data_IF_833068348215
#
_entry.id   IF_833068348215
#
_cell.length_a   1.000
_cell.length_b   1.000
_cell.length_c   1.000
_cell.angle_alpha   90.00
_cell.angle_beta   90.00
_cell.angle_gamma   90.00
#
_symmetry.space_group_name_H-M   'P 1'
#
loop_
_entity.id
_entity.type
_entity.pdbx_description
1 polymer ?
#
# COMPACT_ATOMS: atom_id res chain seq x y z
N UNK A 1 -60.89 -8.32 -7.30
CA UNK A 1 -59.96 -8.84 -6.22
C UNK A 1 -58.62 -9.23 -6.50
N UNK A 2 -57.97 -9.73 -7.36
CA UNK A 2 -56.77 -10.14 -7.60
C UNK A 2 -55.59 -8.50 -7.43
N UNK A 3 -56.29 -7.58 -8.58
CA UNK A 3 -55.27 -6.23 -9.22
C UNK A 3 -55.31 -5.64 -7.79
N UNK A 4 -56.17 -5.62 -6.61
CA UNK A 4 -55.66 -4.82 -5.13
C UNK A 4 -54.79 -5.45 -4.54
N UNK A 5 -54.58 -6.90 -4.49
CA UNK A 5 -53.91 -8.01 -4.08
C UNK A 5 -52.35 -7.73 -4.39
N UNK A 6 -52.52 -7.52 -5.65
CA UNK A 6 -50.71 -7.32 -6.46
C UNK A 6 -50.60 -5.69 -6.23
N UNK A 7 -51.37 -4.77 -6.56
CA UNK A 7 -51.00 -3.41 -6.34
C UNK A 7 -50.56 -3.45 -4.58
N UNK A 8 -50.89 -3.66 -3.90
CA UNK A 8 -50.83 -3.99 -2.91
C UNK A 8 -49.33 -4.72 -2.22
N UNK A 9 -49.26 -5.92 -2.86
CA UNK A 9 -47.92 -6.60 -3.29
C UNK A 9 -46.58 -5.49 -3.47
N UNK A 10 -46.88 -5.08 -4.79
CA UNK A 10 -45.79 -4.63 -5.62
C UNK A 10 -45.44 -3.10 -3.98
N UNK A 11 -46.09 -2.37 -3.79
CA UNK A 11 -46.06 -1.56 -2.51
C UNK A 11 -45.17 -1.50 -1.51
N UNK A 12 -46.02 -2.79 -1.31
CA UNK A 12 -44.87 -3.72 0.14
C UNK A 12 -43.61 -3.98 -0.35
N UNK A 13 -43.22 -4.50 -1.56
CA UNK A 13 -41.67 -5.16 -1.95
C UNK A 13 -41.03 -3.66 -2.12
N UNK A 14 -42.03 -2.61 -2.86
CA UNK A 14 -41.01 -1.45 -2.91
C UNK A 14 -40.65 -0.99 -1.39
N UNK A 15 -41.32 -0.69 -0.67
CA UNK A 15 -41.06 -0.16 0.51
C UNK A 15 -40.17 -1.15 1.56
N UNK A 16 -40.18 -2.47 1.13
CA UNK A 16 -38.94 -3.14 1.57
C UNK A 16 -37.76 -3.21 1.01
N UNK A 17 -37.66 -3.02 -0.55
CA UNK A 17 -36.04 -2.21 -1.02
C UNK A 17 -36.11 -1.26 -0.75
N UNK A 18 -36.73 -0.02 -0.09
CA UNK A 18 -36.16 1.26 0.18
C UNK A 18 -36.07 1.17 1.86
N UNK A 19 -36.11 0.33 2.57
CA UNK A 19 -35.74 -0.20 4.02
C UNK A 19 -34.39 -1.05 3.78
N UNK A 20 -34.13 -2.06 2.53
CA UNK A 20 -33.02 -2.87 2.79
C UNK A 20 -31.60 -1.65 2.32
N UNK A 21 -32.07 -0.63 1.30
CA UNK A 21 -31.29 0.33 0.62
C UNK A 21 -31.05 1.40 2.04
N UNK A 22 -31.46 2.06 2.63
CA UNK A 22 -31.29 2.75 3.81
C UNK A 22 -30.14 2.10 4.83
N UNK A 23 -31.22 0.69 5.20
CA UNK A 23 -29.83 -0.19 6.02
C UNK A 23 -28.95 -0.29 5.60
N UNK A 24 -28.60 -0.47 4.12
CA UNK A 24 -27.00 -0.70 3.25
C UNK A 24 -26.37 0.29 3.37
N UNK A 25 -26.97 1.77 3.46
CA UNK A 25 -26.31 3.06 3.62
C UNK A 25 -25.94 3.21 4.86
N UNK A 26 -26.54 2.83 6.15
CA UNK A 26 -26.30 3.34 7.09
C UNK A 26 -25.34 2.46 7.64
N UNK A 27 -25.34 0.93 7.32
CA UNK A 27 -23.97 0.42 7.32
C UNK A 27 -22.78 0.82 6.70
N UNK A 28 -23.08 1.20 5.24
CA UNK A 28 -21.66 1.57 4.63
C UNK A 28 -21.07 2.84 5.52
N UNK A 29 -21.93 3.41 5.79
CA UNK A 29 -21.52 5.05 6.64
C UNK A 29 -21.06 4.73 7.82
N UNK A 30 -21.88 3.76 9.01
CA UNK A 30 -20.85 3.74 9.87
C UNK A 30 -19.83 2.58 9.82
N UNK A 31 -19.63 1.30 9.20
CA UNK A 31 -18.44 1.16 8.43
C UNK A 31 -17.13 2.01 8.20
N UNK A 32 -17.89 3.07 7.22
CA UNK A 32 -17.00 4.24 6.53
C UNK A 32 -16.00 4.75 7.76
N UNK A 33 -16.97 5.24 8.92
CA UNK A 33 -16.81 6.17 9.94
C UNK A 33 -15.58 4.99 11.10
N UNK A 34 -16.16 4.12 11.11
CA UNK A 34 -14.87 3.46 11.76
C UNK A 34 -13.49 2.93 11.51
N UNK A 35 -13.41 2.73 9.79
CA UNK A 35 -12.03 2.56 9.23
C UNK A 35 -11.58 3.89 9.31
N UNK A 36 -12.08 5.03 9.41
CA UNK A 36 -11.35 6.47 9.35
C UNK A 36 -10.76 6.82 10.94
N UNK A 37 -11.50 5.92 11.84
CA UNK A 37 -11.56 6.57 12.93
C UNK A 37 -10.24 5.19 13.60
N UNK A 38 -9.76 4.19 13.11
CA UNK A 38 -9.09 3.63 13.13
C UNK A 38 -7.77 3.75 12.73
N UNK A 39 -7.87 4.80 11.74
CA UNK A 39 -6.80 5.27 10.56
C UNK A 39 -6.01 6.32 12.14
N UNK A 40 -7.01 6.80 11.98
CA UNK A 40 -6.71 8.85 12.95
C UNK A 40 -5.73 7.71 14.17
N UNK A 41 -5.91 6.99 14.73
CA UNK A 41 -5.91 6.13 16.01
C UNK A 41 -4.46 5.77 15.50
N UNK A 42 -4.10 4.86 14.28
CA UNK A 42 -2.83 4.02 13.92
C UNK A 42 -1.95 5.57 13.81
N UNK A 43 -2.38 6.43 12.90
CA UNK A 43 -1.13 7.68 12.48
C UNK A 43 -0.83 8.82 14.11
N UNK A 44 -1.94 8.79 15.32
CA UNK A 44 -1.67 9.19 16.02
C UNK A 44 -0.04 8.48 17.14
N UNK A 45 -0.43 6.94 16.62
CA UNK A 45 -0.13 5.91 17.81
C UNK A 45 1.43 6.12 17.25
N UNK A 46 1.83 6.28 15.80
CA UNK A 46 3.12 5.91 14.97
C UNK A 46 3.56 7.59 15.42
N UNK A 47 3.13 8.78 15.01
CA UNK A 47 3.97 9.99 15.46
C UNK A 47 4.09 9.78 16.80
N UNK A 48 3.79 9.30 18.09
CA UNK A 48 3.79 9.65 19.09
C UNK A 48 5.29 8.26 19.50
N UNK A 49 5.85 7.55 18.49
CA UNK A 49 6.98 6.50 19.17
C UNK A 49 8.54 7.56 19.62
N UNK A 50 8.68 7.21 20.54
CA UNK A 50 9.80 7.96 21.20
C UNK A 50 11.08 7.48 20.49
N UNK A 51 12.28 8.36 20.21
CA UNK A 51 12.98 7.87 19.93
C UNK A 51 13.95 7.07 20.31
N UNK A 52 14.19 6.40 21.30
CA UNK A 52 14.44 5.64 22.80
C UNK A 52 13.93 4.03 21.89
N UNK A 53 12.69 4.41 21.05
CA UNK A 53 12.29 3.07 20.65
C UNK A 53 12.33 2.43 19.52
N UNK A 54 13.81 3.47 18.57
CA UNK A 54 13.90 3.23 17.23
C UNK A 54 15.09 3.47 17.10
N UNK A 55 16.06 2.60 18.48
CA UNK A 55 17.12 2.73 18.55
C UNK A 55 17.89 1.00 17.69
N UNK A 56 16.93 0.10 17.71
CA UNK A 56 17.23 -0.85 16.87
C UNK A 56 15.75 -1.53 16.45
N UNK A 57 15.97 -2.45 15.57
CA UNK A 57 14.74 -2.89 14.96
C UNK A 57 13.98 -3.33 15.77
N UNK A 58 14.24 -4.61 16.79
CA UNK A 58 13.58 -5.57 17.23
C UNK A 58 12.79 -4.31 18.84
N UNK A 59 13.57 -3.52 19.34
CA UNK A 59 12.63 -2.24 20.07
C UNK A 59 11.44 -2.14 19.18
N UNK A 60 12.12 -1.01 17.99
CA UNK A 60 10.92 -0.46 17.47
C UNK A 60 9.66 -2.09 17.12
N UNK A 61 10.32 -2.56 16.74
CA UNK A 61 8.96 -3.72 16.06
C UNK A 61 8.05 -4.68 17.45
N UNK A 62 8.66 -4.21 19.09
CA UNK A 62 7.92 -4.39 20.12
C UNK A 62 7.11 -2.96 20.43
N UNK A 63 7.76 -2.33 20.29
CA UNK A 63 6.84 -0.47 20.72
C UNK A 63 5.21 -1.12 19.42
N UNK A 64 5.66 -0.90 18.44
CA UNK A 64 4.41 -1.18 16.84
C UNK A 64 3.91 -2.43 17.56
N UNK A 65 4.21 -3.51 18.21
CA UNK A 65 3.29 -4.06 18.07
C UNK A 65 2.22 -4.40 19.06
N UNK A 66 2.58 -3.60 20.26
CA UNK A 66 2.17 -3.14 21.71
C UNK A 66 0.81 -3.47 21.86
N UNK A 67 -0.22 -4.06 22.28
CA UNK A 67 -1.73 -4.19 22.36
C UNK A 67 -2.52 -3.94 20.78
N UNK A 68 -1.98 -4.31 19.98
CA UNK A 68 -2.38 -4.49 18.78
C UNK A 68 -2.85 -5.84 18.44
N UNK A 69 -4.27 -6.15 18.13
CA UNK A 69 -5.48 -7.18 17.94
C UNK A 69 -4.74 -8.15 16.89
N UNK A 70 -4.48 -7.42 16.17
CA UNK A 70 -4.41 -8.28 14.55
C UNK A 70 -3.02 -8.32 14.12
N UNK A 71 -2.48 -9.31 13.04
CA UNK A 71 -1.54 -8.79 11.87
C UNK A 71 -1.56 -7.69 11.21
N UNK A 72 -2.73 -7.36 10.55
CA UNK A 72 -3.23 -6.07 9.89
C UNK A 72 -2.69 -5.03 10.72
N UNK A 73 -3.56 -4.98 11.74
CA UNK A 73 -2.47 -3.78 13.10
C UNK A 73 -1.35 -3.49 12.95
N UNK A 74 -0.73 -4.73 13.12
CA UNK A 74 1.03 -4.31 13.30
C UNK A 74 1.26 -3.91 11.69
N UNK A 75 1.17 -4.64 10.59
CA UNK A 75 1.27 -4.07 9.66
C UNK A 75 0.81 -2.44 9.10
N UNK A 76 -0.14 -1.95 9.59
CA UNK A 76 -0.47 -0.66 9.17
C UNK A 76 0.40 0.24 10.05
N UNK A 77 0.41 0.06 11.59
CA UNK A 77 1.47 0.49 12.08
C UNK A 77 2.80 0.91 11.65
N UNK A 78 3.65 -0.35 11.10
CA UNK A 78 4.32 -0.26 10.36
C UNK A 78 4.89 0.63 9.59
N UNK A 79 4.13 0.00 8.71
CA UNK A 79 3.52 0.91 7.19
C UNK A 79 4.00 2.36 7.28
N UNK A 80 2.90 3.08 8.10
CA UNK A 80 2.67 4.27 8.80
C UNK A 80 3.98 5.10 9.45
N UNK A 81 4.56 4.33 10.47
CA UNK A 81 5.63 4.82 10.74
C UNK A 81 6.92 5.06 9.95
N UNK A 82 6.75 3.88 8.95
CA UNK A 82 8.09 4.15 8.33
C UNK A 82 7.74 5.74 7.29
N UNK A 83 6.59 5.21 6.42
CA UNK A 83 5.57 6.91 5.47
C UNK A 83 6.63 7.95 6.39
N UNK A 84 6.24 7.93 7.79
CA UNK A 84 6.31 9.05 8.04
C UNK A 84 7.74 9.38 8.83
N UNK A 85 8.77 8.35 9.21
CA UNK A 85 9.92 8.68 9.79
C UNK A 85 11.17 8.12 8.68
N UNK A 86 10.49 7.39 7.69
CA UNK A 86 11.95 7.49 6.97
C UNK A 86 11.50 8.12 5.33
N UNK A 87 12.67 9.03 5.08
CA UNK A 87 12.81 9.84 3.73
C UNK A 87 13.65 9.16 2.38
N UNK A 88 13.30 9.78 1.41
CA UNK A 88 13.90 8.96 0.05
C UNK A 88 15.40 9.60 -0.17
N UNK A 89 15.88 8.60 -0.03
CA UNK A 89 17.19 9.23 -0.90
C UNK A 89 17.71 9.71 -2.07
N UNK A 90 16.64 11.07 -2.40
CA UNK A 90 16.69 10.87 -4.02
C UNK A 90 18.09 11.22 -4.35
N UNK A 91 19.16 11.85 -3.48
CA UNK A 91 20.35 12.39 -3.94
C UNK A 91 21.14 11.30 -4.38
N UNK A 92 20.94 9.49 -3.54
CA UNK A 92 21.71 8.61 -3.78
C UNK A 92 20.60 7.70 -5.09
N UNK A 93 19.42 8.11 -5.06
CA UNK A 93 18.95 7.57 -6.36
C UNK A 93 19.11 8.38 -7.53
N UNK A 94 19.07 9.24 -8.14
CA UNK A 94 19.71 10.05 -8.93
C UNK A 94 21.09 10.46 -9.31
N UNK A 95 21.93 9.91 -8.56
CA UNK A 95 23.38 10.55 -8.74
C UNK A 95 23.65 8.56 -8.40
N UNK A 96 23.22 7.74 -8.53
CA UNK A 96 23.62 6.24 -8.60
C UNK A 96 24.61 6.02 -7.63
N UNK A 97 24.12 6.05 -6.37
CA UNK A 97 25.48 6.39 -5.37
C UNK A 97 25.08 4.73 -4.46
N UNK A 98 26.25 4.13 -4.41
CA UNK A 98 25.97 2.85 -3.50
C UNK A 98 26.28 3.33 -2.28
N UNK A 99 25.35 2.78 -1.50
CA UNK A 99 24.62 3.37 -0.01
C UNK A 99 24.42 1.76 0.44
N UNK A 100 24.57 1.96 2.38
CA UNK A 100 23.57 0.65 2.68
C UNK A 100 22.70 0.65 3.30
N UNK A 101 21.70 0.13 2.33
CA UNK A 101 20.64 -0.51 2.49
C UNK A 101 20.13 -1.40 3.27
N UNK A 102 21.10 -1.88 4.04
CA UNK A 102 20.59 -2.77 5.00
C UNK A 102 19.44 -2.18 6.22
N UNK A 103 19.06 -2.35 6.58
CA UNK A 103 17.27 -2.79 7.89
C UNK A 103 18.16 -1.44 9.06
N UNK A 104 19.29 -2.10 9.78
CA UNK A 104 19.59 -1.09 10.49
C UNK A 104 20.61 0.32 10.30
N UNK A 105 20.75 0.44 8.74
CA UNK A 105 21.39 1.76 8.68
C UNK A 105 20.14 2.40 8.14
N UNK A 106 19.02 1.86 7.51
CA UNK A 106 18.26 2.27 6.98
C UNK A 106 17.30 3.48 8.38
N UNK A 107 16.90 2.46 9.65
CA UNK A 107 16.16 2.83 10.86
C UNK A 107 17.06 3.98 11.38
N UNK A 108 18.73 3.80 11.22
CA UNK A 108 19.64 4.78 11.93
C UNK A 108 19.56 6.03 11.10
N UNK A 109 19.82 5.70 9.97
CA UNK A 109 20.01 6.90 9.44
C UNK A 109 18.27 8.02 9.03
N UNK A 110 17.00 7.31 9.31
CA UNK A 110 16.04 7.21 8.81
C UNK A 110 15.81 8.21 7.14
N UNK A 111 16.57 7.03 6.76
CA UNK A 111 16.75 7.43 5.09
C UNK A 111 17.27 6.44 4.17
N UNK A 112 16.54 6.34 3.47
CA UNK A 112 17.30 5.24 2.07
C UNK A 112 16.44 5.51 0.94
N UNK A 113 16.71 4.26 -0.07
CA UNK A 113 16.31 4.05 -1.53
C UNK A 113 15.55 2.79 -1.06
N UNK A 114 14.27 2.69 -2.07
CA UNK A 114 13.38 1.24 -2.29
C UNK A 114 13.71 0.31 -1.62
N UNK A 115 15.12 -0.60 -1.91
CA UNK A 115 15.69 -1.46 -0.98
C UNK A 115 15.99 -1.44 0.32
N UNK A 116 16.18 -0.45 0.77
CA UNK A 116 15.87 0.25 1.79
C UNK A 116 15.11 0.32 3.29
N UNK A 117 13.86 0.77 2.29
CA UNK A 117 12.60 0.96 3.21
C UNK A 117 11.92 -0.96 2.95
N UNK A 118 12.25 -1.43 1.93
CA UNK A 118 11.67 -3.18 1.39
C UNK A 118 12.46 -3.86 2.79
N UNK A 119 13.88 -3.79 3.04
CA UNK A 119 15.01 -4.50 3.86
C UNK A 119 14.22 -4.16 5.22
N UNK A 120 14.28 -2.71 5.52
CA UNK A 120 13.58 -2.45 7.11
C UNK A 120 12.26 -2.81 7.11
N UNK A 121 11.15 -2.91 6.23
CA UNK A 121 9.93 -3.64 6.12
C UNK A 121 10.02 -4.87 6.57
N UNK A 122 10.58 -5.86 5.73
CA UNK A 122 11.18 -7.10 6.05
C UNK A 122 11.57 -7.41 7.22
N UNK A 123 12.55 -6.52 8.12
CA UNK A 123 13.34 -6.92 9.30
C UNK A 123 12.49 -6.81 10.14
N UNK A 124 11.18 -5.76 10.49
CA UNK A 124 10.21 -5.82 11.26
C UNK A 124 9.47 -6.60 11.34
N UNK A 125 9.25 -7.04 9.99
CA UNK A 125 7.74 -8.16 10.05
C UNK A 125 8.41 -9.72 10.49
N UNK A 126 9.85 -9.81 10.27
CA UNK A 126 11.12 -11.17 10.50
C UNK A 126 10.54 -11.00 12.38
N UNK A 127 10.76 -10.03 12.78
CA UNK A 127 10.95 -9.90 14.46
C UNK A 127 9.61 -9.64 15.01
N UNK A 128 8.60 -9.45 14.05
CA UNK A 128 7.13 -10.00 14.50
C UNK A 128 6.34 -11.17 14.16
N UNK A 129 7.49 -11.81 13.57
CA UNK A 129 6.86 -13.18 13.30
C UNK A 129 5.69 -13.47 12.14
N UNK A 130 6.05 -12.09 11.20
CA UNK A 130 5.03 -12.05 10.27
C UNK A 130 5.81 -12.55 9.29
N UNK A 131 5.46 -13.30 8.20
CA UNK A 131 6.15 -13.87 7.12
C UNK A 131 5.93 -12.96 6.12
N UNK A 132 7.18 -12.81 5.39
CA UNK A 132 7.72 -11.55 4.38
C UNK A 132 8.67 -11.75 3.74
N UNK A 133 8.46 -11.22 2.39
CA UNK A 133 10.07 -11.61 1.63
C UNK A 133 9.90 -9.90 0.62
N UNK A 134 11.51 -9.74 0.32
CA UNK A 134 11.47 -8.92 -0.66
C UNK A 134 11.41 -9.11 -1.94
N UNK A 135 10.82 -8.58 -2.49
CA UNK A 135 10.21 -8.26 -4.40
C UNK A 135 11.50 -7.05 -4.51
N UNK A 136 12.02 -8.02 -5.76
CA UNK A 136 13.00 -7.31 -6.88
C UNK A 136 12.27 -7.38 -8.12
N UNK A 137 11.83 -6.34 -8.54
CA UNK A 137 11.46 -6.25 -10.16
C UNK A 137 11.56 -4.88 -10.83
N UNK A 138 10.38 -5.03 -12.05
CA UNK A 138 10.57 -3.53 -12.58
C UNK A 138 9.17 -2.68 -12.26
N UNK A 139 9.65 -1.27 -11.97
CA UNK A 139 8.21 0.08 -11.80
C UNK A 139 8.38 0.52 -12.84
N UNK A 140 7.06 1.21 -12.86
CA UNK A 140 6.78 2.55 -14.11
C UNK A 140 6.84 3.25 -13.39
N UNK A 141 7.28 4.15 -12.47
CA UNK A 141 7.77 4.88 -11.41
C UNK A 141 8.36 6.13 -12.15
N UNK A 142 8.41 7.03 -11.50
CA UNK A 142 9.51 7.86 -11.32
C UNK A 142 11.05 7.80 -12.54
N UNK A 143 10.74 8.97 -13.63
CA UNK A 143 11.79 8.19 -15.25
C UNK A 143 11.30 7.44 -16.22
N UNK A 144 10.20 6.59 -15.74
CA UNK A 144 9.84 5.84 -16.97
C UNK A 144 8.71 6.93 -18.15
N UNK A 145 9.74 6.43 -19.16
CA UNK A 145 9.46 7.03 -20.36
C UNK A 145 8.20 6.26 -21.10
N UNK A 146 7.63 5.63 -20.87
CA UNK A 146 7.19 4.42 -21.71
C UNK A 146 7.72 3.43 -22.37
N UNK A 147 9.15 3.36 -22.34
CA UNK A 147 9.94 2.48 -22.96
C UNK A 147 10.05 1.48 -22.11
N UNK A 148 10.50 0.26 -22.83
CA UNK A 148 10.62 -0.83 -21.82
C UNK A 148 11.90 -1.18 -20.87
N UNK A 149 12.14 -1.19 -20.24
CA UNK A 149 12.71 -1.58 -18.76
C UNK A 149 14.33 -2.74 -19.13
N UNK A 150 15.20 -1.88 -18.93
CA UNK A 150 16.15 -3.09 -19.77
C UNK A 150 16.25 -4.41 -18.32
N UNK A 151 16.43 -3.41 -17.36
CA UNK A 151 16.64 -4.16 -15.99
C UNK A 151 15.60 -3.93 -14.99
N UNK A 152 15.53 -4.63 -13.65
CA UNK A 152 14.31 -4.00 -12.77
C UNK A 152 14.99 -2.63 -11.83
N UNK A 153 14.61 -2.13 -11.56
CA UNK A 153 14.35 -1.04 -11.00
C UNK A 153 13.93 -0.45 -9.88
N UNK A 154 13.29 -1.52 -9.14
CA UNK A 154 12.54 -1.19 -8.01
C UNK A 154 12.68 -2.29 -7.03
N UNK A 155 12.14 -2.18 -5.57
CA UNK A 155 11.96 -3.33 -4.54
C UNK A 155 10.64 -2.84 -3.48
N UNK A 156 9.80 -4.03 -3.59
CA UNK A 156 8.72 -3.65 -2.48
C UNK A 156 8.60 -4.93 -1.54
N UNK A 157 7.70 -5.39 -0.89
CA UNK A 157 7.31 -6.12 0.04
C UNK A 157 6.23 -7.25 -0.41
N UNK A 158 6.21 -8.31 -0.66
CA UNK A 158 4.74 -9.29 -0.26
C UNK A 158 4.93 -9.86 1.37
N UNK A 159 3.66 -10.05 1.89
CA UNK A 159 2.95 -10.65 3.44
C UNK A 159 2.72 -11.57 3.62
N UNK A 160 2.94 -12.72 4.12
CA UNK A 160 1.40 -13.27 4.45
C UNK A 160 0.88 -13.36 5.74
N UNK A 161 -0.48 -12.89 5.19
CA UNK A 161 -2.03 -12.52 6.02
C UNK A 161 -2.77 -14.15 6.00
N UNK A 162 -2.68 -14.33 7.40
CA UNK A 162 -3.41 -15.67 7.14
C UNK A 162 -2.82 -17.22 6.22
N UNK A 163 -3.58 -16.91 5.01
CA UNK A 163 -3.53 -18.00 3.89
C UNK A 163 -2.82 -17.15 2.66
N UNK A 164 -3.03 -15.85 2.81
CA UNK A 164 -3.30 -15.23 1.70
C UNK A 164 -2.14 -14.14 1.39
N UNK A 165 -1.00 -14.25 0.30
CA UNK A 165 0.20 -13.27 0.20
C UNK A 165 -0.89 -12.17 -0.09
N UNK A 166 -0.36 -10.85 0.30
CA UNK A 166 -0.59 -9.55 -0.01
C UNK A 166 0.75 -8.56 -0.56
N UNK A 167 0.07 -7.26 -1.37
CA UNK A 167 1.42 -6.33 -1.79
C UNK A 167 1.44 -5.45 -0.94
N UNK A 168 2.78 -5.14 -0.26
CA UNK A 168 3.22 -3.53 -0.07
C UNK A 168 4.48 -2.76 -0.27
N UNK A 169 3.67 -1.62 -0.75
CA UNK A 169 4.74 -0.87 -1.23
C UNK A 169 5.08 0.38 0.03
N UNK A 170 5.97 0.36 0.86
CA UNK A 170 6.36 1.48 1.65
C UNK A 170 6.88 2.65 1.05
N UNK A 171 7.82 2.64 -0.20
CA UNK A 171 8.01 4.06 -0.83
C UNK A 171 7.37 4.24 -1.50
N UNK A 172 6.96 3.74 -2.00
CA UNK A 172 5.67 4.58 -3.02
C UNK A 172 4.46 4.95 -2.43
N UNK A 173 4.30 4.21 -0.98
CA UNK A 173 3.59 4.64 0.29
C UNK A 173 3.78 5.95 0.60
N UNK A 174 4.47 6.57 0.44
CA UNK A 174 5.31 7.67 1.28
C UNK A 174 5.09 9.04 -0.09
N UNK A 175 4.53 8.68 -1.22
CA UNK A 175 4.13 10.09 -1.90
C UNK A 175 5.15 11.30 -2.05
N UNK A 176 6.08 10.80 -2.76
CA UNK A 176 7.13 11.93 -2.33
C UNK A 176 7.15 12.56 -3.61
N UNK A 177 6.86 13.49 -3.58
CA UNK A 177 6.79 14.74 -4.98
C UNK A 177 8.02 15.72 -5.15
N UNK A 178 8.88 15.25 -5.83
CA UNK A 178 10.01 16.71 -5.68
C UNK A 178 9.28 17.31 -6.42
N UNK A 179 9.41 18.88 -5.76
CA UNK A 179 9.47 19.97 -6.08
C UNK A 179 10.43 21.06 -6.11
N UNK A 180 10.24 21.75 -7.28
CA UNK A 180 11.06 23.47 -7.11
C UNK A 180 11.68 23.57 -6.01
N UNK A 181 10.32 23.64 -5.00
CA UNK A 181 10.83 23.95 -3.59
C UNK A 181 10.87 22.75 -2.79
N UNK A 182 11.17 21.57 -2.93
CA UNK A 182 11.77 20.42 -1.96
C UNK A 182 10.77 19.37 -1.95
N UNK A 183 11.08 18.49 -1.37
CA UNK A 183 10.50 17.49 -0.98
C UNK A 183 8.60 17.92 -0.74
N UNK A 184 7.32 17.22 -1.25
CA UNK A 184 6.24 17.37 -0.72
C UNK A 184 6.08 16.33 -0.38
N UNK A 185 5.44 16.00 0.99
CA UNK A 185 5.25 14.25 1.38
C UNK A 185 3.79 14.78 1.55
N UNK A 186 3.03 13.64 1.05
CA UNK A 186 1.52 12.65 1.00
C UNK A 186 2.05 11.24 1.69
N UNK A 187 0.67 10.71 1.94
CA UNK A 187 0.80 9.04 1.95
C UNK A 187 -0.22 8.44 1.23
N UNK A 188 0.08 7.49 0.81
CA UNK A 188 -0.87 6.75 0.04
C UNK A 188 -1.46 5.40 0.72
N UNK A 189 -2.34 5.10 0.67
CA UNK A 189 -2.53 4.13 1.34
C UNK A 189 -3.00 2.57 0.80
N UNK A 190 -3.29 3.41 -1.04
CA UNK A 190 -3.38 2.14 -1.87
C UNK A 190 -1.81 1.20 -1.82
N UNK A 191 -1.07 1.83 -1.66
CA UNK A 191 0.23 0.62 -1.39
C UNK A 191 0.15 0.03 -0.25
N UNK A 192 -0.84 -0.33 0.49
CA UNK A 192 -1.11 -0.83 2.27
C UNK A 192 -2.17 -2.31 1.86
N UNK A 193 -1.29 -3.30 1.21
CA UNK A 193 -2.38 -4.63 0.56
C UNK A 193 -3.35 -4.38 -0.49
N UNK A 194 -2.23 -3.85 -1.28
CA UNK A 194 -3.04 -3.50 -2.54
C UNK A 194 -3.75 -4.68 -3.42
N UNK A 195 -4.36 -4.68 -4.21
CA UNK A 195 -4.91 -5.67 -5.17
C UNK A 195 -3.56 -5.89 -6.64
N UNK A 196 -3.40 -7.34 -6.49
CA UNK A 196 -2.68 -7.45 -7.11
C UNK A 196 -3.24 -7.30 -9.13
N UNK A 197 -4.35 -7.06 -9.27
CA UNK A 197 -4.61 -7.05 -10.62
C UNK A 197 -4.22 -5.19 -11.05
N UNK A 198 -3.97 -4.70 -9.81
CA UNK A 198 -4.19 -2.77 -9.55
C UNK A 198 -2.89 -2.98 -9.42
N UNK A 199 -2.02 -3.56 -8.71
CA UNK A 199 -0.30 -3.37 -8.44
C UNK A 199 0.35 -3.84 -10.21
N UNK A 200 -0.62 -4.68 -10.76
CA UNK A 200 0.54 -5.20 -11.60
C UNK A 200 0.74 -4.00 -13.04
N UNK A 201 -0.33 -2.65 -12.85
CA UNK A 201 -0.47 -1.88 -14.16
C UNK A 201 1.02 -1.51 -13.77
N UNK A 202 1.78 -1.53 -12.87
CA UNK A 202 2.72 -0.62 -12.32
C UNK A 202 4.32 -1.16 -12.17
N UNK A 203 3.98 -2.40 -11.26
CA UNK A 203 4.84 -3.35 -11.01
C UNK A 203 5.04 -4.53 -11.46
N UNK A 204 6.29 -5.18 -11.70
CA UNK A 204 6.02 -6.54 -12.52
C UNK A 204 7.61 -7.08 -11.43
N UNK A 205 7.28 -7.87 -11.11
CA UNK A 205 8.09 -8.36 -10.22
C UNK A 205 9.00 -9.42 -11.18
N UNK A 206 10.38 -9.55 -10.61
CA UNK A 206 11.33 -10.26 -11.48
C UNK A 206 11.05 -12.01 -11.42
N UNK A 207 10.79 -12.22 -10.27
CA UNK A 207 9.81 -14.23 -10.31
C UNK A 207 8.46 -14.01 -10.21
N UNK A 208 8.10 -14.30 -11.21
CA UNK A 208 6.36 -13.91 -11.69
C UNK A 208 5.36 -14.60 -10.38
N UNK A 209 6.03 -15.81 -9.94
CA UNK A 209 4.76 -16.03 -8.82
C UNK A 209 4.48 -14.97 -7.61
N UNK A 210 5.28 -14.00 -7.84
CA UNK A 210 4.90 -12.61 -7.05
C UNK A 210 3.87 -11.72 -7.50
N UNK A 211 3.58 -12.33 -8.61
CA UNK A 211 2.90 -11.39 -9.55
C UNK A 211 0.98 -11.93 -8.49
N UNK A 212 0.94 -12.60 -7.98
CA UNK A 212 0.10 -12.95 -7.14
C UNK A 212 -1.81 -12.98 -7.87
N UNK A 213 -1.41 -12.69 -9.06
CA UNK A 213 -2.53 -12.52 -10.39
C UNK A 213 -3.22 -14.32 -10.29
N UNK A 214 -4.22 -14.37 -10.48
CA UNK A 214 -4.93 -15.39 -10.89
C UNK A 214 -4.53 -16.18 -12.37
N UNK A 215 -4.50 -15.41 -13.07
CA UNK A 215 -3.42 -15.47 -14.53
C UNK A 215 -2.68 -14.72 -14.76
N UNK A 216 -1.19 -15.24 -14.59
CA UNK A 216 -0.13 -14.17 -14.70
C UNK A 216 0.15 -13.63 -16.28
N UNK A 217 0.88 -12.46 -16.39
CA UNK A 217 1.25 -12.03 -17.78
C UNK A 217 2.40 -11.98 -17.63
N UNK A 218 2.76 -11.70 -18.63
CA UNK A 218 4.35 -11.99 -19.17
C UNK A 218 4.78 -10.52 -19.34
N UNK A 219 6.47 -10.22 -19.06
CA UNK A 219 7.22 -8.61 -19.23
C UNK A 219 6.66 -8.00 -20.37
N UNK A 220 6.78 -8.81 -21.42
CA UNK A 220 6.17 -8.15 -23.14
C UNK A 220 4.91 -7.52 -22.83
N UNK A 221 3.51 -8.22 -22.07
CA UNK A 221 2.31 -7.45 -21.78
C UNK A 221 2.54 -6.67 -20.85
N UNK A 222 2.90 -6.92 -19.75
CA UNK A 222 3.37 -5.75 -19.02
C UNK A 222 3.63 -4.53 -19.49
N UNK A 223 4.68 -4.19 -20.71
CA UNK A 223 5.34 -3.58 -21.19
C UNK A 223 4.27 -2.84 -22.56
N UNK A 224 3.47 -3.53 -22.70
CA UNK A 224 2.45 -3.26 -23.88
C UNK A 224 1.75 -1.95 -23.57
N UNK A 225 1.57 -1.21 -25.07
CA UNK A 225 0.12 -0.54 -24.92
C UNK A 225 -1.09 0.08 -23.79
N UNK A 226 -1.35 -1.20 -24.69
CA UNK A 226 -2.60 -2.07 -24.07
C UNK A 226 -2.84 -1.64 -21.90
N UNK A 227 -1.71 -2.20 -21.82
CA UNK A 227 -1.09 -1.88 -19.89
C UNK A 227 -1.03 -0.53 -19.81
N UNK A 228 -0.34 0.27 -20.25
CA UNK A 228 -0.23 1.58 -20.48
C UNK A 228 -1.46 2.59 -20.40
N UNK A 229 -2.17 1.81 -21.23
CA UNK A 229 -3.68 2.39 -21.13
C UNK A 229 -4.44 2.34 -19.85
N UNK A 230 -4.63 1.29 -19.66
CA UNK A 230 -4.66 0.93 -18.52
C UNK A 230 -4.12 1.72 -17.22
N UNK A 231 -3.09 1.85 -17.24
CA UNK A 231 -2.19 2.22 -16.24
C UNK A 231 -2.73 3.34 -15.64
N UNK A 232 -3.14 4.67 -16.69
CA UNK A 232 -3.63 5.52 -17.40
C UNK A 232 -4.69 5.63 -16.61
N UNK A 233 -5.82 5.35 -17.14
CA UNK A 233 -7.20 5.47 -17.30
C UNK A 233 -7.45 5.11 -15.54
N UNK A 234 -6.69 4.52 -14.83
CA UNK A 234 -6.31 4.71 -13.45
C UNK A 234 -6.17 5.62 -12.39
N UNK A 235 -4.59 6.07 -13.17
CA UNK A 235 -4.40 7.47 -12.53
C UNK A 235 -5.65 8.36 -12.16
N UNK A 236 -6.02 8.35 -13.98
CA UNK A 236 -6.94 9.95 -13.89
C UNK A 236 -8.41 9.69 -12.99
N UNK A 237 -8.91 8.47 -12.72
CA UNK A 237 -10.11 8.12 -11.57
C UNK A 237 -9.52 8.27 -10.23
N UNK A 238 -7.96 7.94 -9.79
CA UNK A 238 -7.50 8.69 -8.43
C UNK A 238 -7.85 9.56 -8.24
N UNK A 239 -7.22 10.73 -9.13
CA UNK A 239 -7.76 12.51 -9.73
C UNK A 239 -8.51 12.96 -9.01
N UNK A 240 -9.88 12.10 -9.84
CA UNK A 240 -11.25 12.85 -9.33
C UNK A 240 -12.01 12.25 -8.50
N UNK A 241 -11.20 11.29 -7.38
CA UNK A 241 -11.71 11.20 -5.75
C UNK A 241 -11.35 11.82 -5.25
N UNK A 242 -10.20 12.55 -5.17
CA UNK A 242 -9.30 13.31 -4.23
C UNK A 242 -9.51 15.30 -4.52
N UNK A 243 -10.61 15.41 -5.52
CA UNK A 243 -10.79 16.78 -5.91
C UNK A 243 -12.45 17.29 -4.94
#
# INVERSE_FOLDING_TARGET
MNIYRDKMKELIIESVKKILLIIMILFISNFGYAQMKNFQEIEKYVKNVPESETLDVAILTQYLKKNAKTKTEILARVYFWMIENIEYDWDAFLNNKNIDVSAAVTLANKKSVCSGYANLFKAICDNAKIKCVVIIGYAKGYGYNGKKLSEPNHAWNAVKLYDKWELIDVTWGRESTLTNDGEQNSWNARYFLDDPNDFILEHFPQDEVWQLLDNEISIDTFFSNKMEENRRARSDYEIIIEE
#
